data_IF_231416168064
#
_entry.id   IF_231416168064
#
_cell.length_a   1.000
_cell.length_b   1.000
_cell.length_c   1.000
_cell.angle_alpha   90.00
_cell.angle_beta   90.00
_cell.angle_gamma   90.00
#
_symmetry.space_group_name_H-M   'P 1'
#
loop_
_entity.id
_entity.type
_entity.pdbx_description
1 polymer ?
#
# COMPACT_ATOMS: atom_id res chain seq x y z
N UNK A 1 -28.50 -23.81 -2.78
CA UNK A 1 -28.18 -22.99 -1.07
C UNK A 1 -27.11 -23.19 -0.90
N UNK A 2 -25.85 -22.17 -1.34
CA UNK A 2 -24.58 -22.01 -0.83
C UNK A 2 -24.83 -21.93 0.29
N UNK A 3 -25.16 -22.62 1.70
CA UNK A 3 -25.10 -21.84 3.03
C UNK A 3 -24.03 -20.66 3.41
N UNK A 4 -24.34 -19.79 3.33
CA UNK A 4 -23.37 -18.56 3.99
C UNK A 4 -23.61 -19.10 5.77
N UNK A 5 -21.80 -19.68 5.58
CA UNK A 5 -21.35 -19.65 6.84
C UNK A 5 -20.95 -18.66 7.41
N UNK A 6 -21.83 -17.63 7.82
CA UNK A 6 -21.78 -16.36 8.40
C UNK A 6 -20.74 -15.97 9.51
N UNK A 7 -19.25 -16.28 8.95
CA UNK A 7 -18.80 -16.45 9.81
C UNK A 7 -18.20 -14.62 10.00
N UNK A 8 -17.29 -14.13 11.44
CA UNK A 8 -17.00 -13.03 11.36
C UNK A 8 -15.39 -12.54 10.71
N UNK A 9 -14.86 -12.07 10.17
CA UNK A 9 -13.62 -11.73 10.13
C UNK A 9 -13.18 -10.74 11.19
N UNK A 10 -12.25 -11.18 11.68
CA UNK A 10 -11.20 -10.84 12.48
C UNK A 10 -9.77 -10.54 11.88
N UNK A 11 -9.54 -8.79 12.36
CA UNK A 11 -8.18 -8.34 11.87
C UNK A 11 -7.62 -7.74 12.91
N UNK A 12 -6.33 -7.99 13.11
CA UNK A 12 -5.11 -7.84 13.99
C UNK A 12 -3.78 -7.34 13.59
N UNK A 13 -2.81 -6.21 14.07
CA UNK A 13 -1.62 -5.55 13.51
C UNK A 13 -0.84 -6.55 14.56
N UNK A 14 0.14 -7.19 14.64
CA UNK A 14 0.70 -7.78 15.85
C UNK A 14 2.28 -8.13 14.70
N UNK A 15 3.77 -8.02 15.42
CA UNK A 15 4.77 -7.95 14.85
C UNK A 15 5.31 -7.78 13.57
N UNK A 16 4.74 -6.61 13.19
CA UNK A 16 4.84 -6.22 12.03
C UNK A 16 3.91 -6.51 10.80
N UNK A 17 2.86 -7.25 10.98
CA UNK A 17 2.20 -8.24 10.06
C UNK A 17 0.57 -8.30 9.96
N UNK A 18 -0.15 -8.82 9.37
CA UNK A 18 -1.92 -8.29 9.65
C UNK A 18 -2.13 -9.54 9.46
N UNK A 19 -2.89 -9.86 10.35
CA UNK A 19 -3.39 -11.41 10.39
C UNK A 19 -4.93 -11.11 10.19
N UNK A 20 -5.42 -12.01 9.41
CA UNK A 20 -6.74 -12.04 9.26
C UNK A 20 -7.27 -13.63 9.40
N UNK A 21 -8.26 -13.51 10.22
CA UNK A 21 -8.94 -14.80 11.00
C UNK A 21 -10.44 -14.45 10.20
N UNK A 22 -10.67 -15.90 9.40
CA UNK A 22 -12.45 -16.02 9.73
C UNK A 22 -12.58 -17.39 10.53
N UNK A 23 -13.56 -16.60 11.56
CA UNK A 23 -14.25 -17.10 12.39
C UNK A 23 -15.93 -18.04 12.23
N UNK A 24 -16.20 -18.35 12.15
CA UNK A 24 -17.51 -19.26 12.32
C UNK A 24 -18.13 -18.43 13.24
N UNK A 25 -19.85 -18.48 13.20
CA UNK A 25 -20.92 -18.59 14.17
C UNK A 25 -20.83 -19.26 15.40
N UNK A 26 -20.11 -20.30 15.51
CA UNK A 26 -19.65 -21.06 16.47
C UNK A 26 -18.50 -20.60 17.48
N UNK A 27 -18.20 -19.57 17.08
CA UNK A 27 -16.40 -19.35 17.39
C UNK A 27 -15.60 -20.04 16.96
N UNK A 28 -15.07 -20.83 15.95
CA UNK A 28 -14.22 -21.74 15.27
C UNK A 28 -13.52 -21.26 13.96
N UNK A 29 -12.32 -20.90 14.22
CA UNK A 29 -11.30 -20.32 13.47
C UNK A 29 -11.45 -20.88 12.11
N UNK A 30 -11.79 -20.70 10.72
CA UNK A 30 -12.26 -21.37 9.85
C UNK A 30 -10.84 -21.02 8.97
N UNK A 31 -10.54 -20.41 9.19
CA UNK A 31 -9.45 -19.41 8.12
C UNK A 31 -8.24 -18.31 8.80
N UNK A 32 -7.01 -18.81 8.78
CA UNK A 32 -6.10 -17.65 9.35
C UNK A 32 -4.83 -17.53 8.68
N UNK A 33 -4.93 -16.42 8.25
CA UNK A 33 -3.52 -16.25 7.52
C UNK A 33 -2.47 -14.70 8.46
N UNK A 34 -1.48 -14.77 7.88
CA UNK A 34 -0.43 -13.47 7.95
C UNK A 34 -0.19 -12.83 6.61
N UNK A 35 -0.21 -11.43 6.73
CA UNK A 35 0.27 -10.81 5.35
C UNK A 35 1.04 -9.68 5.84
N UNK A 36 1.94 -9.24 5.39
CA UNK A 36 3.37 -8.02 5.46
C UNK A 36 2.03 -6.84 5.26
N UNK A 37 2.60 -5.88 5.53
CA UNK A 37 1.62 -3.96 5.60
C UNK A 37 1.84 -3.39 4.02
N UNK A 38 2.58 -4.58 3.37
CA UNK A 38 2.23 -4.44 1.78
C UNK A 38 1.17 -5.17 1.00
N UNK A 39 1.33 -6.68 1.48
CA UNK A 39 0.32 -7.02 0.94
C UNK A 39 -0.89 -7.04 1.81
N UNK A 40 -1.31 -6.41 2.76
CA UNK A 40 -2.42 -6.07 2.82
C UNK A 40 -3.35 -5.11 3.02
N UNK A 41 -1.83 -3.41 2.19
CA UNK A 41 -2.52 -2.51 1.76
C UNK A 41 -3.17 -3.01 0.14
N UNK A 42 -2.20 -4.13 -0.70
CA UNK A 42 -2.62 -4.69 -2.20
C UNK A 42 -4.05 -5.25 -1.82
N UNK A 43 -4.11 -6.06 -1.07
CA UNK A 43 -5.43 -6.58 -0.81
C UNK A 43 -6.34 -5.80 -0.21
N UNK A 44 -6.67 -4.57 0.62
CA UNK A 44 -7.65 -4.04 0.87
C UNK A 44 -7.86 -3.00 -0.50
N UNK A 45 -6.90 -2.58 -1.46
CA UNK A 45 -7.31 -2.26 -2.52
C UNK A 45 -8.01 -2.96 -3.54
N UNK A 46 -7.81 -4.24 -3.50
CA UNK A 46 -8.63 -5.43 -4.56
C UNK A 46 -10.05 -5.47 -4.07
N UNK A 47 -10.21 -5.38 -2.68
CA UNK A 47 -11.23 -5.95 -2.03
C UNK A 47 -12.10 -4.70 -1.90
N UNK A 48 -12.01 -3.16 -1.90
CA UNK A 48 -12.03 -1.85 -2.13
C UNK A 48 -12.59 -1.83 -4.02
N UNK A 49 -11.85 -2.30 -4.19
CA UNK A 49 -12.42 -1.61 -6.17
C UNK A 49 -13.36 -3.02 -6.54
N UNK A 50 -13.52 -4.45 -6.45
CA UNK A 50 -14.61 -5.38 -6.26
C UNK A 50 -15.78 -5.14 -5.58
N UNK A 51 -16.06 -5.23 -4.20
CA UNK A 51 -16.86 -3.96 -3.35
C UNK A 51 -17.52 -3.26 -4.37
N UNK A 52 -16.79 -2.27 -4.90
CA UNK A 52 -17.31 -0.63 -5.88
C UNK A 52 -17.72 -1.49 -7.43
N UNK A 53 -17.36 -2.04 -8.04
CA UNK A 53 -17.79 -3.08 -8.96
C UNK A 53 -19.09 -3.99 -8.55
N UNK A 54 -18.73 -4.77 -7.67
CA UNK A 54 -20.64 -4.99 -7.16
C UNK A 54 -21.54 -4.31 -6.80
N UNK A 55 -21.09 -3.21 -6.27
CA UNK A 55 -22.09 -2.05 -6.33
C UNK A 55 -22.45 -0.87 -7.06
N UNK A 56 -21.60 -1.28 -8.04
CA UNK A 56 -21.87 0.08 -8.80
C UNK A 56 -22.67 -1.34 -10.09
N UNK A 57 -23.36 -2.73 -10.03
CA UNK A 57 -23.58 -3.76 -10.65
C UNK A 57 -25.34 -3.76 -10.12
N UNK A 58 -25.51 -2.76 -9.06
CA UNK A 58 -26.90 -2.78 -8.14
C UNK A 58 -27.37 -1.28 -8.10
N UNK A 59 -26.87 -0.30 -8.91
CA UNK A 59 -27.34 1.06 -8.56
C UNK A 59 -26.95 1.70 -9.50
N UNK A 60 -27.65 2.18 -10.31
CA UNK A 60 -27.94 3.31 -11.29
C UNK A 60 -27.85 4.66 -10.45
N UNK A 61 -26.86 5.23 -10.26
CA UNK A 61 -27.02 7.07 -9.29
C UNK A 61 -26.56 7.09 -8.18
N UNK A 62 -24.98 7.04 -7.77
CA UNK A 62 -24.76 8.32 -7.27
C UNK A 62 -23.15 8.44 -7.82
N UNK A 63 -22.38 9.35 -8.49
CA UNK A 63 -21.29 9.87 -9.10
C UNK A 63 -20.79 10.79 -7.96
N UNK A 64 -20.46 10.32 -6.76
CA UNK A 64 -19.71 11.07 -5.78
C UNK A 64 -18.35 11.31 -6.40
N UNK A 65 -18.09 12.90 -6.64
CA UNK A 65 -16.82 13.17 -6.82
C UNK A 65 -16.60 13.11 -5.87
N UNK A 66 -15.43 12.16 -5.57
CA UNK A 66 -14.43 12.41 -4.08
C UNK A 66 -13.20 12.62 -4.71
N UNK A 67 -13.10 13.86 -5.30
CA UNK A 67 -11.91 14.78 -5.09
C UNK A 67 -10.61 13.96 -4.77
N UNK A 68 -9.97 14.09 -6.16
CA UNK A 68 -8.94 13.74 -6.54
C UNK A 68 -8.20 14.90 -5.87
N UNK A 69 -7.96 15.67 -4.93
CA UNK A 69 -6.89 16.19 -4.90
C UNK A 69 -6.75 16.48 -3.22
N UNK A 70 -4.97 16.43 -3.63
CA UNK A 70 -3.81 16.77 -2.83
C UNK A 70 -2.83 15.37 -1.86
N UNK A 71 -2.06 15.17 -2.31
CA UNK A 71 -1.11 15.04 -1.75
C UNK A 71 0.29 14.56 -2.95
N UNK A 72 0.57 15.60 -3.56
CA UNK A 72 2.22 15.26 -4.10
C UNK A 72 3.18 15.73 -3.13
N UNK A 73 3.62 14.84 -2.44
CA UNK A 73 4.74 14.96 -1.61
C UNK A 73 6.10 15.01 -1.97
N UNK A 74 6.41 16.47 -3.03
CA UNK A 74 7.63 16.50 -3.47
C UNK A 74 8.60 16.79 -2.54
N UNK A 75 9.21 15.38 -2.10
CA UNK A 75 10.15 15.37 -1.28
C UNK A 75 11.57 16.36 -2.44
N UNK A 76 11.47 17.28 -2.09
CA UNK A 76 12.99 18.13 -2.83
C UNK A 76 14.02 18.25 -1.53
N UNK A 77 14.59 16.58 -1.04
CA UNK A 77 15.94 16.74 -0.26
C UNK A 77 16.69 17.32 -0.89
N UNK A 78 17.16 18.60 0.13
CA UNK A 78 18.04 19.34 -0.10
C UNK A 78 19.39 18.52 -0.44
N UNK A 79 19.80 18.51 -1.44
CA UNK A 79 21.33 17.95 -1.60
C UNK A 79 21.95 18.98 -1.61
N UNK A 80 22.32 19.57 0.07
CA UNK A 80 23.87 20.01 0.58
C UNK A 80 24.93 19.16 0.29
N UNK A 81 25.81 19.26 -0.49
CA UNK A 81 27.03 18.96 -0.63
C UNK A 81 27.92 20.28 -1.17
N UNK A 82 28.23 20.60 -0.46
CA UNK A 82 29.38 21.64 -0.24
C UNK A 82 30.93 20.50 -0.39
N UNK A 83 31.34 20.34 -1.95
CA UNK A 83 32.36 19.72 -2.19
C UNK A 83 33.09 20.41 -3.38
N UNK A 84 34.11 21.90 -3.25
CA UNK A 84 35.40 21.30 -2.81
C UNK A 84 35.77 21.81 -4.05
N UNK A 85 36.30 23.32 -4.04
CA UNK A 85 37.69 23.84 -4.74
C UNK A 85 38.70 22.78 -4.71
N UNK A 86 39.28 22.24 -5.91
CA UNK A 86 40.48 22.76 -6.29
C UNK A 86 41.08 22.56 -7.76
N UNK A 87 40.64 23.93 -8.17
CA UNK A 87 41.70 23.89 -9.93
C UNK A 87 42.81 24.11 -9.71
N UNK A 88 43.59 22.89 -9.98
CA UNK A 88 44.92 23.12 -10.22
C UNK A 88 45.44 22.68 -11.87
N UNK A 89 45.57 23.25 -12.69
CA UNK A 89 45.64 23.43 -14.20
C UNK A 89 47.24 22.94 -14.49
N UNK A 90 47.55 22.21 -15.92
CA UNK A 90 48.61 22.52 -16.61
C UNK A 90 49.45 21.22 -16.27
N UNK A 91 49.48 20.00 -16.89
CA UNK A 91 50.33 20.31 -17.94
C UNK A 91 52.20 20.52 -18.39
N UNK A 92 52.97 19.72 -17.91
CA UNK A 92 53.94 19.40 -18.61
C UNK A 92 54.45 18.23 -19.01
N UNK A 93 54.36 17.77 -20.20
CA UNK A 93 55.66 16.27 -20.54
C UNK A 93 56.79 16.45 -20.39
N UNK A 94 57.80 16.21 -19.68
CA UNK A 94 58.98 15.51 -20.66
C UNK A 94 59.56 13.90 -20.34
N UNK A 95 59.94 13.27 -21.19
CA UNK A 95 60.66 12.14 -21.56
C UNK A 95 61.78 12.01 -22.24
N UNK A 96 62.40 11.66 -21.53
CA UNK A 96 64.12 11.19 -21.94
C UNK A 96 65.36 12.31 -21.26
#
# INVERSE_FOLDING_TARGET
>A
MVGHEGGRWDVAAKDKAVYLQRVSDSDEPLFEDSLTPEDARALAGLLTKYADKAGESGGSGEADDSDESGHDDEDTSGDGDKSGDEDTSGDEDTSG
#
